data_IF_691059167733
#
_entry.id   IF_691059167733
#
_cell.length_a   1.000
_cell.length_b   1.000
_cell.length_c   1.000
_cell.angle_alpha   90.00
_cell.angle_beta   90.00
_cell.angle_gamma   90.00
#
_symmetry.space_group_name_H-M   'P 1'
#
loop_
_entity.id
_entity.type
_entity.pdbx_description
1 polymer ?
#
# COMPACT_ATOMS: atom_id res chain seq x y z
N UNK A 1 -9.04 -9.99 22.08
CA UNK A 1 -8.31 -8.38 21.76
C UNK A 1 -7.27 -8.87 21.11
N UNK A 2 -7.47 -7.99 19.54
CA UNK A 2 -6.63 -8.30 18.55
C UNK A 2 -6.09 -7.15 18.19
N UNK A 3 -4.60 -6.88 18.72
CA UNK A 3 -3.80 -5.79 18.90
C UNK A 3 -3.64 -5.61 17.38
N UNK A 4 -4.15 -4.52 16.86
CA UNK A 4 -3.99 -3.32 15.33
C UNK A 4 -2.30 -2.59 15.91
N UNK A 5 -1.07 -3.33 15.13
CA UNK A 5 0.17 -2.75 15.37
C UNK A 5 -0.11 -1.22 15.12
N UNK A 6 0.21 -0.54 15.85
CA UNK A 6 0.20 1.20 15.96
C UNK A 6 2.00 1.09 16.10
N UNK A 7 2.32 1.96 14.82
CA UNK A 7 3.35 2.76 14.45
C UNK A 7 3.80 2.76 12.78
N UNK A 8 3.37 3.65 12.10
CA UNK A 8 4.18 4.87 12.63
C UNK A 8 3.07 6.20 12.10
N UNK A 9 3.57 7.38 12.96
CA UNK A 9 2.84 8.55 12.47
C UNK A 9 4.53 9.53 12.98
N UNK A 10 4.77 10.28 11.70
CA UNK A 10 5.30 11.49 11.56
C UNK A 10 5.49 11.77 9.82
N UNK A 11 4.68 12.69 9.20
CA UNK A 11 4.70 13.08 7.97
C UNK A 11 3.77 12.67 6.85
N UNK A 12 2.89 13.96 6.86
CA UNK A 12 1.82 13.84 5.42
C UNK A 12 1.45 12.87 4.37
N UNK A 13 -0.18 12.82 5.28
CA UNK A 13 -1.26 12.92 4.45
C UNK A 13 -2.02 12.09 3.91
N UNK A 14 -2.83 11.51 4.67
CA UNK A 14 -4.12 10.89 4.54
C UNK A 14 -5.29 11.25 4.70
N UNK A 15 -5.42 12.48 3.90
CA UNK A 15 -6.68 13.21 3.97
C UNK A 15 -7.50 12.53 2.99
N UNK A 16 -8.35 11.88 3.85
CA UNK A 16 -9.51 11.07 2.57
C UNK A 16 -10.59 10.40 3.61
N UNK A 17 -11.12 11.92 4.03
CA UNK A 17 -12.66 12.09 4.64
C UNK A 17 -13.76 11.49 3.55
N UNK A 18 -14.20 10.55 3.99
CA UNK A 18 -15.86 10.91 3.53
C UNK A 18 -15.98 9.12 3.30
N UNK A 19 -16.86 8.52 3.78
CA UNK A 19 -18.01 7.45 4.27
C UNK A 19 -18.49 6.74 2.94
N UNK A 20 -17.79 5.50 2.61
CA UNK A 20 -18.79 4.28 2.03
C UNK A 20 -18.26 3.33 1.92
N UNK A 21 -18.63 2.29 2.46
CA UNK A 21 -17.91 0.84 3.44
C UNK A 21 -16.48 0.07 1.92
N UNK A 22 -16.98 1.24 0.62
CA UNK A 22 -16.06 0.19 -0.42
C UNK A 22 -14.82 1.14 -0.07
N UNK A 23 -15.03 2.57 -0.06
CA UNK A 23 -13.36 3.38 0.28
C UNK A 23 -12.48 2.93 1.54
N UNK A 24 -13.45 2.14 2.77
CA UNK A 24 -12.89 2.14 3.33
C UNK A 24 -11.65 0.69 3.40
N UNK A 25 -12.64 -0.23 2.54
CA UNK A 25 -11.47 -1.42 2.15
C UNK A 25 -9.97 -0.80 0.92
N UNK A 26 -10.09 0.29 0.60
CA UNK A 26 -9.37 0.94 -0.33
C UNK A 26 -8.42 1.19 0.80
N UNK A 27 -8.88 2.43 1.43
CA UNK A 27 -7.48 2.68 2.56
C UNK A 27 -7.15 2.00 3.70
N UNK A 28 -7.60 0.98 4.23
CA UNK A 28 -7.08 -0.80 4.60
C UNK A 28 -5.74 -0.90 3.91
N UNK A 29 -6.32 -1.30 2.50
CA UNK A 29 -5.58 -2.04 1.56
C UNK A 29 -4.35 -1.24 0.85
N UNK A 30 -4.18 0.10 0.73
CA UNK A 30 -3.45 0.95 0.91
C UNK A 30 -2.18 1.20 1.61
N UNK A 31 -2.71 1.02 3.83
CA UNK A 31 -1.86 1.13 4.61
C UNK A 31 -1.18 -0.41 4.61
N UNK A 32 -1.63 -1.20 4.24
CA UNK A 32 -1.45 -2.70 4.17
C UNK A 32 0.07 -2.56 2.98
N UNK A 33 -0.44 -1.78 1.99
CA UNK A 33 0.98 -2.26 0.93
C UNK A 33 2.19 -0.99 1.91
N UNK A 34 1.45 -0.24 2.40
CA UNK A 34 2.49 0.66 3.48
C UNK A 34 3.54 0.12 4.22
N UNK A 35 2.86 -0.29 5.23
CA UNK A 35 3.47 -0.88 6.08
C UNK A 35 3.94 -2.16 5.54
N UNK A 36 3.66 -2.95 4.74
CA UNK A 36 4.61 -4.00 4.24
C UNK A 36 5.98 -3.17 3.73
N UNK A 37 5.84 -2.06 2.64
CA UNK A 37 6.99 -1.42 2.51
C UNK A 37 7.76 -1.06 4.00
N UNK A 38 7.54 -0.47 4.87
CA UNK A 38 8.18 -0.07 5.99
C UNK A 38 8.69 -1.40 6.56
N UNK A 39 8.18 -2.88 6.49
CA UNK A 39 8.36 -3.32 7.36
C UNK A 39 9.78 -4.78 6.35
N UNK A 40 9.91 -3.93 5.11
CA UNK A 40 10.80 -4.34 4.47
C UNK A 40 11.96 -3.57 3.48
N UNK A 41 12.34 -2.80 4.54
CA UNK A 41 13.38 -1.98 4.22
C UNK A 41 12.79 -0.79 3.50
N UNK A 42 11.48 -0.72 3.07
CA UNK A 42 11.39 0.66 2.33
C UNK A 42 10.85 0.38 0.86
N UNK A 43 11.45 -1.67 0.50
CA UNK A 43 11.36 -1.83 -0.86
C UNK A 43 10.42 -2.86 -0.88
N UNK A 44 9.90 -2.88 -1.92
CA UNK A 44 8.85 -4.01 -2.27
C UNK A 44 9.23 -4.26 -3.67
N UNK A 45 9.74 -5.69 -4.14
CA UNK A 45 10.14 -6.20 -5.72
C UNK A 45 8.70 -6.83 -6.51
N UNK A 46 7.57 -6.02 -6.14
CA UNK A 46 6.86 -6.28 -6.75
C UNK A 46 5.98 -5.07 -7.49
N UNK A 47 5.72 -4.83 -8.49
CA UNK A 47 5.32 -4.04 -9.76
C UNK A 47 3.82 -4.20 -10.33
N UNK A 48 3.23 -3.01 -10.79
CA UNK A 48 2.21 -3.50 -11.97
C UNK A 48 2.20 -4.48 -12.83
N UNK A 49 3.12 -5.28 -13.12
CA UNK A 49 4.12 -6.29 -14.10
C UNK A 49 3.92 -7.21 -13.36
N UNK A 50 3.93 -8.00 -11.77
CA UNK A 50 4.04 -9.16 -10.95
C UNK A 50 2.52 -9.31 -11.13
N UNK A 51 3.06 -10.88 -11.03
CA UNK A 51 1.66 -11.81 -11.13
C UNK A 51 0.56 -11.62 -9.86
N UNK A 52 -0.81 -11.69 -10.28
CA UNK A 52 -1.70 -11.26 -9.60
C UNK A 52 -1.33 -12.45 -8.20
N UNK A 53 -1.22 -13.59 -8.52
CA UNK A 53 -0.92 -14.74 -7.52
C UNK A 53 0.54 -14.09 -6.42
N UNK A 54 1.29 -13.57 -6.67
CA UNK A 54 2.39 -13.02 -5.97
C UNK A 54 1.87 -12.00 -5.01
N UNK A 55 1.17 -11.28 -5.91
CA UNK A 55 0.33 -9.77 -4.88
C UNK A 55 -0.49 -10.95 -3.73
N UNK A 56 -1.37 -11.42 -4.44
CA UNK A 56 -2.23 -11.83 -3.52
C UNK A 56 -1.25 -12.84 -2.09
N UNK A 57 -0.02 -13.05 -2.57
CA UNK A 57 0.50 -14.25 -1.73
C UNK A 57 1.04 -12.94 -0.55
N UNK A 58 1.48 -11.82 -1.01
CA UNK A 58 2.58 -10.73 0.03
C UNK A 58 1.35 -10.26 0.41
N UNK A 59 0.70 -9.76 -0.08
CA UNK A 59 -0.19 -8.43 0.05
C UNK A 59 -1.82 -8.83 0.46
N UNK A 60 -2.01 -9.72 0.69
CA UNK A 60 -3.29 -10.69 0.49
C UNK A 60 -4.56 -9.65 -0.36
N UNK A 61 -4.69 -8.99 -1.36
CA UNK A 61 -5.32 -8.18 -2.13
C UNK A 61 -5.14 -8.70 -3.33
N UNK A 62 -6.21 -8.43 -4.43
CA UNK A 62 -6.14 -8.32 -5.95
C UNK A 62 -5.01 -7.27 -6.59
N UNK A 63 -4.72 -7.49 -8.00
CA UNK A 63 -3.96 -6.97 -8.51
C UNK A 63 -4.78 -5.58 -8.81
N UNK A 64 -6.02 -5.32 -9.05
CA UNK A 64 -7.05 -4.54 -9.14
C UNK A 64 -6.69 -3.12 -8.11
N UNK A 65 -6.55 -3.70 -7.09
CA UNK A 65 -6.52 -3.42 -5.41
C UNK A 65 -5.10 -2.67 -5.54
N UNK A 66 -4.29 -3.60 -6.06
CA UNK A 66 -2.91 -2.67 -5.55
C UNK A 66 -2.07 -1.87 -6.24
N UNK A 67 -2.67 -2.05 -7.81
CA UNK A 67 -2.54 -1.16 -8.57
C UNK A 67 -2.99 0.44 -8.43
N UNK A 68 -4.65 0.17 -7.42
CA UNK A 68 -5.23 1.70 -6.94
C UNK A 68 -4.45 1.62 -5.71
N UNK A 69 -4.07 1.40 -5.12
CA UNK A 69 -3.22 2.00 -3.44
C UNK A 69 -1.94 2.20 -4.01
N UNK A 70 -0.85 1.55 -5.05
CA UNK A 70 0.14 2.00 -5.57
C UNK A 70 -0.20 3.45 -6.26
N UNK A 71 -1.10 3.82 -6.89
CA UNK A 71 -1.39 4.93 -7.56
C UNK A 71 -1.58 5.54 -6.29
N UNK A 72 -2.57 5.80 -5.48
CA UNK A 72 -2.75 6.48 -4.41
C UNK A 72 -1.67 7.11 -3.53
N UNK A 73 -0.62 6.01 -3.01
CA UNK A 73 0.40 6.38 -2.39
C UNK A 73 1.60 7.13 -3.94
N UNK A 74 1.64 6.70 -4.85
CA UNK A 74 3.03 7.26 -5.74
C UNK A 74 1.96 8.90 -5.75
N UNK A 75 0.56 8.99 -5.97
CA UNK A 75 -0.37 10.18 -6.17
C UNK A 75 0.30 11.15 -4.86
N UNK A 76 0.60 10.64 -3.49
CA UNK A 76 1.11 11.48 -2.26
C UNK A 76 2.40 11.60 -2.22
N UNK A 77 3.14 10.92 -3.45
CA UNK A 77 4.42 10.92 -2.92
C UNK A 77 5.51 9.93 -1.89
N UNK A 78 4.49 9.40 -1.67
CA UNK A 78 4.93 8.37 -0.33
C UNK A 78 5.74 7.20 -1.20
N UNK A 79 6.07 6.82 -2.45
CA UNK A 79 6.19 5.79 -2.97
C UNK A 79 6.68 6.76 -4.53
N UNK A 80 7.96 5.67 -4.73
CA UNK A 80 8.38 5.70 -5.99
C UNK A 80 8.18 4.38 -6.56
N UNK A 81 8.14 4.03 -7.76
CA UNK A 81 7.50 3.42 -8.55
C UNK A 81 8.60 2.97 -9.71
N UNK A 82 9.27 2.35 -10.10
CA UNK A 82 10.70 1.97 -10.81
C UNK A 82 10.42 0.99 -11.80
N UNK A 83 11.04 0.29 -12.71
CA UNK A 83 11.24 -0.68 -13.08
C UNK A 83 11.28 -1.88 -12.63
N UNK A 84 12.59 -1.93 -11.15
CA UNK A 84 13.04 -2.67 -10.17
C UNK A 84 11.61 -3.27 -9.24
N UNK A 85 11.15 -2.71 -8.86
CA UNK A 85 10.34 -2.76 -8.06
C UNK A 85 9.52 -0.97 -7.18
N UNK A 86 8.31 -1.18 -6.51
CA UNK A 86 7.82 -0.10 -6.02
C UNK A 86 9.11 0.38 -4.35
N UNK A 87 9.29 1.85 -4.08
CA UNK A 87 10.37 1.74 -3.11
C UNK A 87 9.77 2.61 -2.08
N UNK A 88 9.78 2.68 -0.68
CA UNK A 88 9.02 4.32 -0.15
C UNK A 88 10.53 5.32 -0.11
N UNK A 89 9.74 6.21 -0.38
CA UNK A 89 10.10 7.69 -0.15
C UNK A 89 10.87 8.30 1.08
#
# INVERSE_FOLDING_TARGET
MTGYVKNIREDMGLDLSLQKIGIQHLVDTTDKVLDYLQKNEGVLALTDDSTPEEIKKKLNMSKKAFKKSIGILYKQRMIRIEKDGVYLV
#
